data_IF_539901270310
#
_entry.id   IF_539901270310
#
_cell.length_a   1.000
_cell.length_b   1.000
_cell.length_c   1.000
_cell.angle_alpha   90.00
_cell.angle_beta   90.00
_cell.angle_gamma   90.00
#
_symmetry.space_group_name_H-M   'P 1'
#
loop_
_entity.id
_entity.type
_entity.pdbx_description
1 polymer ?
#
# COMPACT_ATOMS: atom_id res chain seq x y z
N UNK A 1 -15.61 -5.39 10.22
CA UNK A 1 -14.37 -4.84 9.94
C UNK A 1 -13.73 -4.70 8.45
N UNK A 2 -14.54 -6.40 8.37
CA UNK A 2 -13.85 -6.40 6.61
C UNK A 2 -14.52 -5.33 5.57
N UNK A 3 -15.71 -4.88 5.68
CA UNK A 3 -16.10 -4.33 4.43
C UNK A 3 -15.16 -2.49 5.11
N UNK A 4 -14.85 -2.10 6.02
CA UNK A 4 -14.07 -0.80 6.52
C UNK A 4 -12.71 -1.25 5.66
N UNK A 5 -12.09 -2.38 6.08
CA UNK A 5 -10.98 -2.94 5.05
C UNK A 5 -11.04 -2.35 3.88
N UNK A 6 -12.21 -3.39 3.11
CA UNK A 6 -12.68 -3.50 1.76
C UNK A 6 -12.46 -1.88 1.40
N UNK A 7 -13.33 -0.93 2.00
CA UNK A 7 -13.29 0.11 1.64
C UNK A 7 -12.22 0.88 1.86
N UNK A 8 -11.76 0.76 2.61
CA UNK A 8 -10.51 2.00 3.17
C UNK A 8 -8.81 1.00 3.88
N UNK A 9 -8.57 0.82 2.34
CA UNK A 9 -7.37 -0.06 2.45
C UNK A 9 -6.29 0.24 3.58
N UNK A 10 -5.73 1.86 4.05
CA UNK A 10 -5.14 1.44 4.86
C UNK A 10 -5.55 2.02 6.30
N UNK A 11 -7.15 1.63 6.71
CA UNK A 11 -7.59 1.84 7.72
C UNK A 11 -6.73 0.65 8.61
N UNK A 12 -6.45 -0.03 8.31
CA UNK A 12 -5.73 -1.35 9.62
C UNK A 12 -4.67 -0.47 10.36
N UNK A 13 -3.59 0.42 9.12
CA UNK A 13 -2.19 1.30 9.45
C UNK A 13 -3.12 2.56 10.51
N UNK A 14 -4.10 3.13 9.72
CA UNK A 14 -5.01 4.12 10.61
C UNK A 14 -4.81 4.03 11.87
N UNK A 15 -5.87 2.83 12.23
CA UNK A 15 -5.97 2.56 13.40
C UNK A 15 -4.92 2.24 14.72
N UNK A 16 -3.91 1.47 13.84
CA UNK A 16 -2.71 1.32 14.46
C UNK A 16 -1.60 2.45 15.39
N UNK A 17 -2.02 3.60 14.30
CA UNK A 17 -0.93 4.65 14.05
C UNK A 17 -1.63 5.42 15.78
N UNK A 18 -2.97 5.73 15.82
CA UNK A 18 -3.15 6.65 16.62
C UNK A 18 -3.90 5.72 17.87
N UNK A 19 -4.63 4.42 17.65
CA UNK A 19 -5.16 3.37 18.65
C UNK A 19 -4.77 2.55 18.97
N UNK A 20 -3.71 2.18 18.59
CA UNK A 20 -2.84 0.86 18.81
C UNK A 20 -3.64 -0.12 18.38
N UNK A 21 -4.67 -0.36 17.89
CA UNK A 21 -5.85 -1.45 17.35
C UNK A 21 -5.32 -1.99 16.05
N UNK A 22 -5.02 -3.46 16.02
CA UNK A 22 -5.35 -4.45 14.98
C UNK A 22 -3.77 -4.24 14.71
N UNK A 23 -2.75 -4.41 15.32
CA UNK A 23 -1.37 -4.45 15.16
C UNK A 23 -0.86 -6.17 15.67
N UNK A 24 -1.58 -6.61 16.69
CA UNK A 24 -1.20 -8.18 16.94
C UNK A 24 -2.25 -9.14 17.22
N UNK A 25 -2.18 -10.11 17.07
CA UNK A 25 -3.10 -11.44 17.60
C UNK A 25 -4.35 -11.22 18.27
N UNK A 26 -3.37 -10.59 19.93
CA UNK A 26 -5.14 -10.58 20.41
C UNK A 26 -5.88 -9.34 20.50
N UNK A 27 -4.84 -7.94 19.92
CA UNK A 27 -5.83 -6.98 19.19
C UNK A 27 -6.58 -6.84 17.94
N UNK A 28 -6.15 -7.91 17.42
CA UNK A 28 -6.85 -7.85 15.71
C UNK A 28 -8.57 -7.87 15.88
N UNK A 29 -8.34 -7.70 14.68
CA UNK A 29 -10.15 -7.16 13.97
C UNK A 29 -10.74 -8.58 13.79
N UNK A 30 -11.56 -8.80 14.43
CA UNK A 30 -12.52 -9.86 13.90
C UNK A 30 -13.37 -9.46 12.80
N UNK A 31 -13.36 -10.25 11.22
CA UNK A 31 -13.56 -10.33 10.19
C UNK A 31 -15.62 -10.16 10.35
N UNK A 32 -16.46 -10.49 11.16
CA UNK A 32 -17.58 -10.34 11.34
C UNK A 32 -17.55 -8.87 12.75
N UNK A 33 -16.90 -8.45 13.22
CA UNK A 33 -16.93 -7.39 14.46
C UNK A 33 -17.18 -6.18 13.60
N UNK A 34 -17.91 -5.28 14.00
CA UNK A 34 -18.28 -3.89 13.10
C UNK A 34 -17.38 -2.72 13.90
N UNK A 35 -17.12 -1.82 13.33
CA UNK A 35 -16.35 -0.69 13.88
C UNK A 35 -17.05 -0.47 15.34
N UNK A 36 -18.12 -0.14 15.77
CA UNK A 36 -19.03 0.41 17.01
C UNK A 36 -17.97 -0.91 18.05
N UNK A 37 -18.40 -1.85 17.58
CA UNK A 37 -17.79 -3.13 18.79
C UNK A 37 -16.33 -3.06 19.41
N UNK A 38 -15.89 -2.85 17.53
CA UNK A 38 -13.98 -2.56 17.96
C UNK A 38 -13.83 -1.55 19.07
N UNK A 39 -14.40 -0.59 19.00
CA UNK A 39 -14.13 0.90 19.63
C UNK A 39 -14.76 0.91 21.20
N UNK A 40 -15.90 -0.44 21.65
CA UNK A 40 -16.20 -0.51 22.57
C UNK A 40 -15.82 -1.32 23.31
N UNK A 41 -15.05 -2.41 22.80
CA UNK A 41 -14.12 -2.98 23.56
C UNK A 41 -13.18 -2.79 23.64
N UNK A 42 -12.54 -1.71 23.38
CA UNK A 42 -10.63 -0.89 23.23
C UNK A 42 -11.05 0.41 24.01
N UNK A 43 -12.15 0.42 24.86
CA UNK A 43 -11.92 1.75 26.08
C UNK A 43 -13.08 2.72 25.41
N UNK A 44 -13.96 2.07 25.59
CA UNK A 44 -15.15 3.63 24.47
C UNK A 44 -14.80 4.14 24.05
N UNK A 45 -14.17 4.17 22.80
CA UNK A 45 -13.91 5.30 21.87
C UNK A 45 -15.17 6.01 20.90
N UNK A 46 -15.03 6.67 21.03
CA UNK A 46 -15.97 7.80 20.22
C UNK A 46 -15.89 7.59 18.79
N UNK A 47 -16.67 6.76 17.69
CA UNK A 47 -16.87 5.67 16.61
C UNK A 47 -17.03 6.96 15.84
N UNK A 48 -17.55 8.37 15.52
CA UNK A 48 -17.48 9.24 14.83
C UNK A 48 -15.81 9.93 14.61
N UNK A 49 -15.08 10.11 15.72
CA UNK A 49 -13.80 10.16 15.62
C UNK A 49 -12.79 9.35 14.86
N UNK A 50 -13.06 7.92 15.49
CA UNK A 50 -12.22 6.83 14.69
C UNK A 50 -12.92 6.74 13.16
N UNK A 51 -13.96 7.12 13.27
CA UNK A 51 -14.70 6.77 11.34
C UNK A 51 -14.33 8.56 10.83
N UNK A 52 -13.79 9.87 11.18
CA UNK A 52 -13.21 10.80 10.76
C UNK A 52 -11.63 10.50 10.75
N UNK A 53 -11.24 10.17 11.35
CA UNK A 53 -9.39 9.10 11.41
C UNK A 53 -9.37 8.50 10.12
N UNK A 54 -10.34 7.70 10.17
CA UNK A 54 -9.98 6.73 9.18
C UNK A 54 -10.13 7.50 7.91
N UNK A 55 -11.27 8.37 7.45
CA UNK A 55 -11.40 9.32 5.89
C UNK A 55 -10.06 10.14 6.22
N UNK A 56 -9.60 10.70 7.05
CA UNK A 56 -8.38 11.74 7.12
C UNK A 56 -7.26 10.83 6.49
N UNK A 57 -6.96 9.45 6.65
CA UNK A 57 -5.69 8.98 6.29
C UNK A 57 -5.67 8.49 5.05
N UNK A 58 -7.12 8.09 4.78
CA UNK A 58 -7.56 7.37 3.59
C UNK A 58 -7.30 8.89 2.54
N UNK A 59 -7.75 9.72 2.60
CA UNK A 59 -7.41 10.80 1.98
C UNK A 59 -5.73 11.51 1.66
N UNK A 60 -5.34 11.04 2.50
CA UNK A 60 -3.17 11.34 2.82
C UNK A 60 -3.60 9.52 2.05
N UNK A 61 -3.76 8.66 1.71
CA UNK A 61 -3.22 8.01 1.18
C UNK A 61 -3.60 8.04 -0.15
N UNK A 62 -4.51 8.87 -1.09
CA UNK A 62 -4.78 8.96 -2.13
C UNK A 62 -3.74 10.30 -2.85
N UNK A 63 -3.20 10.87 -1.92
CA UNK A 63 -1.90 11.38 -2.74
C UNK A 63 -0.79 10.79 -2.78
N UNK A 64 -0.33 9.57 -2.64
CA UNK A 64 0.49 8.96 -2.37
C UNK A 64 -0.13 7.51 -3.45
N UNK A 65 -1.27 7.58 -4.06
CA UNK A 65 -1.62 6.98 -5.26
C UNK A 65 -0.92 6.85 -6.42
N UNK A 66 -0.71 6.19 -7.12
CA UNK A 66 -0.62 6.15 -8.70
C UNK A 66 -1.18 5.24 -9.17
N UNK A 67 -2.05 5.59 -10.30
CA UNK A 67 -2.90 4.17 -11.08
C UNK A 67 -2.34 3.44 -12.28
N UNK A 68 -2.58 2.82 -12.80
CA UNK A 68 -1.61 1.87 -13.34
C UNK A 68 -1.29 2.31 -15.07
N UNK A 69 -2.68 3.22 -15.14
CA UNK A 69 -2.73 4.10 -16.41
C UNK A 69 -1.40 5.05 -16.52
N UNK A 70 -1.29 6.24 -15.25
CA UNK A 70 -0.93 6.81 -14.93
C UNK A 70 0.66 6.49 -15.19
N UNK A 71 1.01 5.44 -14.26
CA UNK A 71 2.66 4.97 -14.64
C UNK A 71 3.10 4.42 -15.99
N UNK A 72 2.06 3.81 -16.67
CA UNK A 72 2.33 3.79 -17.89
C UNK A 72 2.42 5.02 -18.82
N UNK A 73 1.28 6.12 -18.43
CA UNK A 73 1.96 7.22 -19.53
C UNK A 73 3.11 7.96 -18.79
N UNK A 74 3.61 8.06 -17.68
CA UNK A 74 5.23 8.37 -17.37
C UNK A 74 5.63 7.59 -17.87
N UNK A 75 6.04 6.14 -17.94
CA UNK A 75 6.83 5.40 -18.43
C UNK A 75 7.50 5.70 -19.95
N UNK A 76 5.90 5.97 -20.78
CA UNK A 76 5.98 5.94 -21.98
C UNK A 76 6.95 7.60 -22.29
N UNK A 77 6.43 8.41 -21.53
CA UNK A 77 7.47 9.42 -21.85
C UNK A 77 8.83 9.47 -21.13
N UNK A 78 9.38 8.65 -20.68
CA UNK A 78 10.69 8.24 -20.43
C UNK A 78 11.01 9.06 -19.01
N UNK A 79 10.35 9.10 -18.18
CA UNK A 79 10.42 9.85 -17.07
C UNK A 79 11.32 8.48 -15.77
N UNK A 80 12.11 9.77 -15.13
CA UNK A 80 12.62 8.56 -14.43
C UNK A 80 12.14 8.31 -13.41
N UNK A 81 12.12 6.86 -12.77
CA UNK A 81 11.22 6.24 -11.73
C UNK A 81 12.00 5.35 -11.46
N UNK A 82 11.78 4.34 -10.38
CA UNK A 82 11.52 3.69 -9.53
C UNK A 82 10.69 2.27 -9.47
N UNK A 83 10.41 1.80 -10.06
CA UNK A 83 9.39 0.41 -9.87
C UNK A 83 9.74 -0.67 -8.94
N UNK A 84 9.49 -0.74 -7.94
CA UNK A 84 9.87 -1.69 -6.71
C UNK A 84 8.46 -2.93 -6.23
N UNK A 85 9.11 -3.97 -6.49
CA UNK A 85 8.47 -5.14 -6.46
C UNK A 85 8.23 -5.39 -4.66
N UNK A 86 7.53 -4.92 -3.90
CA UNK A 86 7.50 -5.68 -2.55
C UNK A 86 6.85 -7.60 -1.95
N UNK A 87 6.55 -7.97 -3.33
CA UNK A 87 5.94 -9.08 -3.06
C UNK A 87 6.74 -10.56 -2.78
N UNK A 88 6.62 -11.74 -2.66
CA UNK A 88 7.47 -12.97 -2.07
C UNK A 88 8.52 -13.38 -3.31
N UNK A 89 9.67 -13.91 -3.30
CA UNK A 89 10.32 -14.25 -3.65
C UNK A 89 9.69 -14.94 -4.71
N UNK A 90 8.83 -15.89 -4.53
CA UNK A 90 8.88 -16.96 -5.79
C UNK A 90 7.55 -16.18 -6.74
N UNK A 91 7.07 -15.02 -6.25
CA UNK A 91 5.95 -14.39 -6.85
C UNK A 91 6.90 -13.54 -8.14
N UNK A 92 8.10 -12.70 -7.45
CA UNK A 92 8.54 -12.48 -8.46
C UNK A 92 9.62 -13.17 -9.51
N UNK A 93 10.22 -14.40 -9.07
CA UNK A 93 10.41 -15.09 -10.18
C UNK A 93 9.27 -15.89 -11.03
N UNK A 94 8.10 -15.70 -10.57
CA UNK A 94 7.13 -16.19 -11.66
C UNK A 94 6.70 -15.10 -12.64
N UNK A 95 7.00 -13.95 -12.36
CA UNK A 95 6.35 -12.94 -13.29
C UNK A 95 6.62 -11.61 -12.84
N UNK A 96 7.19 -10.77 -12.83
CA UNK A 96 6.98 -9.00 -12.18
C UNK A 96 7.13 -8.36 -13.73
N UNK A 97 6.78 -6.79 -13.47
CA UNK A 97 6.90 -5.98 -14.34
C UNK A 97 8.11 -5.57 -14.78
N UNK A 98 8.42 -5.05 -16.42
CA UNK A 98 9.53 -4.83 -17.21
C UNK A 98 9.63 -3.76 -16.11
N UNK A 99 11.64 -4.16 -15.55
CA UNK A 99 11.94 -2.91 -15.16
C UNK A 99 11.85 -2.45 -14.01
N UNK A 100 10.98 -3.75 -12.88
CA UNK A 100 11.11 -3.75 -11.68
C UNK A 100 12.57 -4.02 -11.21
N UNK A 101 12.33 -3.92 -9.96
CA UNK A 101 13.40 -4.15 -9.30
C UNK A 101 12.89 -4.88 -7.58
N UNK A 102 13.67 -6.14 -7.52
CA UNK A 102 13.09 -6.73 -6.33
C UNK A 102 13.36 -6.13 -4.80
N UNK A 103 12.50 -5.80 -4.15
CA UNK A 103 12.86 -5.30 -2.78
C UNK A 103 13.40 -5.79 -1.58
N UNK A 104 14.40 -6.05 -1.49
CA UNK A 104 15.17 -6.43 -0.41
C UNK A 104 15.42 -6.07 0.85
N UNK A 105 16.38 -6.25 1.78
CA UNK A 105 16.32 -5.46 3.17
C UNK A 105 17.72 -4.59 2.48
N UNK A 106 18.82 -5.05 1.70
CA UNK A 106 19.99 -4.46 1.35
C UNK A 106 19.00 -3.23 0.31
N UNK A 107 18.11 -3.25 -0.60
CA UNK A 107 17.96 -2.46 -1.38
C UNK A 107 17.08 -1.61 -0.56
N UNK A 108 16.00 -1.71 0.85
CA UNK A 108 15.41 -0.51 1.37
C UNK A 108 16.55 -0.02 1.72
N UNK A 109 17.61 -0.65 2.60
CA UNK A 109 18.81 0.28 3.45
C UNK A 109 19.12 1.32 2.20
N UNK A 110 19.73 0.57 1.30
CA UNK A 110 20.24 1.49 0.07
C UNK A 110 19.59 2.65 -0.45
N UNK A 111 18.06 3.13 -0.76
CA UNK A 111 17.10 3.79 -0.67
C UNK A 111 16.86 4.77 0.40
N UNK A 112 17.22 4.28 1.60
CA UNK A 112 16.87 5.17 2.53
C UNK A 112 17.88 6.31 2.79
N UNK A 113 19.55 5.29 2.86
CA UNK A 113 20.43 6.28 2.78
C UNK A 113 21.32 7.16 1.72
N UNK A 114 20.64 7.04 0.55
CA UNK A 114 21.39 7.54 -0.82
C UNK A 114 20.03 7.76 -1.90
N UNK A 115 19.30 7.37 -1.66
CA UNK A 115 18.05 8.04 -2.98
C UNK A 115 17.55 9.41 -2.77
N UNK A 116 17.50 10.08 -3.57
CA UNK A 116 16.88 11.64 -3.36
C UNK A 116 15.42 11.27 -2.78
N UNK A 117 15.08 12.40 -1.83
CA UNK A 117 14.11 12.38 -1.01
C UNK A 117 12.96 12.28 -2.16
N UNK A 118 12.66 13.14 -3.02
CA UNK A 118 11.93 13.78 -4.47
C UNK A 118 12.16 12.56 -5.62
N UNK A 119 13.32 11.56 -5.67
CA UNK A 119 12.82 10.35 -6.19
C UNK A 119 11.72 9.65 -6.62
N UNK A 120 10.69 9.27 -7.50
CA UNK A 120 9.81 8.74 -8.21
C UNK A 120 9.95 7.20 -7.85
N UNK A 121 9.63 6.55 -6.64
CA UNK A 121 9.61 5.71 -6.28
C UNK A 121 8.03 4.80 -5.90
N UNK A 122 8.06 3.52 -7.05
CA UNK A 122 6.58 3.15 -7.31
C UNK A 122 6.75 1.85 -6.76
N UNK A 123 6.41 1.40 -5.39
CA UNK A 123 6.08 0.27 -4.87
C UNK A 123 4.89 -0.39 -5.63
N UNK A 124 4.80 -1.84 -5.33
CA UNK A 124 3.31 -2.07 -6.24
C UNK A 124 3.69 -3.91 -5.13
N UNK A 125 2.25 -4.29 -5.50
CA UNK A 125 2.56 -5.99 -5.00
C UNK A 125 1.58 -6.39 -5.70
N UNK A 126 0.72 -7.62 -5.43
CA UNK A 126 -0.50 -8.41 -5.49
C UNK A 126 -1.34 -7.38 -5.95
N UNK A 127 -2.26 -6.69 -5.25
CA UNK A 127 -3.47 -5.95 -5.36
C UNK A 127 -3.67 -4.66 -4.54
N UNK A 128 -1.88 -3.74 -4.28
CA UNK A 128 -1.93 -2.43 -3.89
C UNK A 128 -1.99 -2.54 -1.94
N UNK A 129 -2.13 -3.23 -1.69
CA UNK A 129 -2.98 -3.51 -0.47
C UNK A 129 -1.51 -3.04 0.60
N UNK A 130 -0.04 -3.78 0.50
CA UNK A 130 1.23 -4.22 0.90
C UNK A 130 1.49 -2.93 0.19
N UNK A 131 1.68 -2.68 -0.56
CA UNK A 131 2.71 -1.60 -1.08
C UNK A 131 2.06 0.06 -1.14
N UNK A 132 0.68 0.48 -0.75
CA UNK A 132 0.20 1.02 0.24
C UNK A 132 0.88 1.21 1.84
N UNK A 133 1.26 0.42 2.25
CA UNK A 133 1.84 0.58 3.72
C UNK A 133 3.65 0.72 3.53
N UNK A 134 3.96 0.26 2.45
CA UNK A 134 5.23 0.64 2.11
C UNK A 134 5.45 1.79 1.60
N UNK A 135 4.82 2.81 0.66
CA UNK A 135 5.13 3.71 -0.13
C UNK A 135 4.59 4.86 1.49
N UNK A 136 3.60 4.35 2.10
CA UNK A 136 3.46 5.53 3.43
C UNK A 136 4.48 5.36 4.11
N UNK A 137 5.47 3.99 4.53
CA UNK A 137 5.94 4.34 5.39
C UNK A 137 7.64 5.32 4.47
N UNK A 138 7.80 5.19 3.68
CA UNK A 138 8.85 6.17 2.78
C UNK A 138 8.41 7.12 2.62
N UNK A 139 6.87 8.04 2.23
CA UNK A 139 6.72 9.47 2.43
C UNK A 139 6.57 9.57 4.08
N UNK A 140 6.52 8.90 4.79
CA UNK A 140 6.69 9.22 5.98
C UNK A 140 8.41 9.56 6.98
N UNK A 141 9.00 9.31 6.09
CA UNK A 141 10.47 9.31 5.91
C UNK A 141 10.72 10.24 5.38
N UNK A 142 10.16 11.37 4.81
CA UNK A 142 10.37 12.26 3.88
C UNK A 142 10.53 11.98 2.23
N UNK A 143 10.93 10.69 2.02
CA UNK A 143 10.19 10.80 0.59
C UNK A 143 8.78 11.17 0.00
N UNK A 144 9.02 12.27 -0.55
CA UNK A 144 7.87 13.10 -1.54
C UNK A 144 7.66 12.53 -2.91
N UNK A 145 8.28 11.80 -3.26
CA UNK A 145 7.95 10.79 -4.56
C UNK A 145 7.39 9.58 -4.35
N UNK A 146 7.30 9.24 -3.29
CA UNK A 146 7.27 7.89 -2.82
C UNK A 146 5.22 7.80 -3.35
N UNK A 147 5.03 6.30 -4.08
CA UNK A 147 3.85 6.30 -4.73
C UNK A 147 3.43 4.81 -4.52
N UNK A 148 2.34 4.36 -4.38
CA UNK A 148 1.83 2.62 -4.57
C UNK A 148 1.15 2.71 -5.89
N UNK A 149 1.27 1.48 -6.33
CA UNK A 149 0.52 0.92 -7.24
C UNK A 149 -0.94 0.64 -7.43
N UNK A 150 -1.31 1.51 -7.60
CA UNK A 150 -3.30 0.90 -7.28
C UNK A 150 -3.68 0.00 -7.78
N UNK A 151 -4.21 -1.07 -7.03
CA UNK A 151 -4.12 -2.43 -7.55
C UNK A 151 -3.39 -3.46 -8.17
N UNK A 152 -2.09 -2.77 -7.27
CA UNK A 152 -0.60 -3.75 -7.90
C UNK A 152 -0.81 -4.17 -9.17
N UNK A 153 -0.30 -5.12 -8.82
CA UNK A 153 -0.08 -6.13 -10.38
C UNK A 153 -1.29 -6.71 -11.08
N UNK A 154 -2.42 -6.88 -10.43
CA UNK A 154 -3.41 -7.52 -11.20
C UNK A 154 -3.98 -5.97 -11.63
N UNK A 155 -4.08 -5.01 -11.01
CA UNK A 155 -4.60 -4.24 -11.63
C UNK A 155 -4.04 -3.57 -13.05
N UNK A 156 -2.23 -3.57 -12.91
CA UNK A 156 -1.91 -3.80 -14.39
C UNK A 156 -1.84 -4.40 -15.57
N UNK A 157 -2.59 -6.06 -14.82
CA UNK A 157 -2.54 -6.35 -16.34
C UNK A 157 -4.23 -6.30 -16.65
N UNK A 158 -5.16 -5.76 -15.70
CA UNK A 158 -5.97 -5.31 -16.12
C UNK A 158 -6.69 -4.01 -16.89
N UNK A 159 -5.30 -3.36 -16.57
CA UNK A 159 -5.77 -1.76 -17.46
C UNK A 159 -4.48 -1.62 -18.30
N UNK A 160 -3.48 -2.10 -18.38
CA UNK A 160 -2.69 -1.66 -19.20
C UNK A 160 -1.74 -2.75 -20.16
N UNK A 161 -1.44 -4.17 -19.70
CA UNK A 161 -0.57 -4.78 -20.59
C UNK A 161 -1.27 -5.92 -19.86
N UNK A 162 -2.18 -7.19 -20.92
CA UNK A 162 -3.14 -8.28 -20.82
C UNK A 162 -2.29 -9.05 -20.89
N UNK A 163 -1.10 -8.56 -21.15
CA UNK A 163 0.05 -10.20 -21.42
C UNK A 163 0.98 -10.48 -19.67
N UNK A 164 0.76 -9.81 -18.73
CA UNK A 164 0.89 -10.41 -17.84
C UNK A 164 -0.22 -10.86 -16.71
N UNK A 165 0.20 -12.37 -16.60
CA UNK A 165 -0.58 -13.56 -16.21
C UNK A 165 -1.57 -12.98 -15.08
N UNK A 166 -2.41 -13.34 -15.06
CA UNK A 166 -3.15 -12.92 -13.66
C UNK A 166 -3.64 -14.36 -12.92
N UNK A 167 -3.54 -14.07 -11.63
CA UNK A 167 -3.60 -15.13 -10.55
C UNK A 167 -4.16 -14.45 -9.17
N UNK A 168 -4.95 -15.49 -8.33
CA UNK A 168 -5.21 -15.23 -6.93
C UNK A 168 -4.15 -16.03 -5.78
N UNK A 169 -3.84 -15.01 -4.90
CA UNK A 169 -3.44 -15.47 -3.71
C UNK A 169 -4.26 -16.44 -3.01
N UNK A 170 -3.69 -17.93 -2.61
CA UNK A 170 -4.20 -18.90 -2.36
C UNK A 170 -4.71 -18.22 -0.54
#
# INVERSE_FOLDING_TARGET
MQDVLAAFPGARRALFRKYHLGGCSSCGFQPTETLGQLCERNGPLPVAEVIAHIHASHEQDRQIEITPRELADRRARGETLRLLDIRTREEWDAIHLDGAEFVNQELVQALMGTAPRDALLVFYDHDGSASLDAAAYFAGHGFTGAKYLRGGIDAWAQEVDATVPRYRLA
#
